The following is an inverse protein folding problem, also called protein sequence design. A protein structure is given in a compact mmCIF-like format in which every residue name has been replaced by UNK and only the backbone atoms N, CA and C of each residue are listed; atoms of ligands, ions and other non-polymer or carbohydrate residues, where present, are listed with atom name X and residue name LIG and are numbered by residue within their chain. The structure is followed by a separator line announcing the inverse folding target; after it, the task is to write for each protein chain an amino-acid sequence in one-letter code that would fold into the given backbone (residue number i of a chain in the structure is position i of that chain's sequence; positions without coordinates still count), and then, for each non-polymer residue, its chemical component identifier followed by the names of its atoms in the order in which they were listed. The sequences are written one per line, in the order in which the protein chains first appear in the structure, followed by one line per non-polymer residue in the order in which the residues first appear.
data_IF_142927295575
#
_entry.id   IF_142927295575
#
_cell.length_a   1.000
_cell.length_b   1.000
_cell.length_c   1.000
_cell.angle_alpha   90.00
_cell.angle_beta   90.00
_cell.angle_gamma   90.00
#
_symmetry.space_group_name_H-M   'P 1'
#
loop_
_entity.id
_entity.type
_entity.pdbx_description
1 polymer ?
#
# COMPACT_ATOMS: atom_id res chain seq x y z
N UNK A 1 -29.86 29.01 -14.15
CA UNK A 1 -30.27 30.58 -14.73
C UNK A 1 -30.24 30.46 -15.93
N UNK A 2 -31.11 30.19 -16.19
CA UNK A 2 -32.35 29.86 -17.83
C UNK A 2 -31.87 31.65 -18.77
N UNK A 3 -31.71 31.10 -19.92
CA UNK A 3 -30.90 32.16 -21.19
C UNK A 3 -32.30 31.70 -22.13
N UNK A 4 -33.58 32.46 -21.87
CA UNK A 4 -34.00 33.21 -22.98
C UNK A 4 -34.22 33.00 -24.50
N UNK A 5 -35.32 31.93 -24.81
CA UNK A 5 -36.22 32.16 -25.63
C UNK A 5 -36.77 33.64 -26.70
N UNK A 6 -36.22 33.85 -27.35
CA UNK A 6 -37.38 34.90 -28.59
C UNK A 6 -36.59 34.98 -29.86
N UNK A 7 -37.18 34.83 -30.98
CA UNK A 7 -36.72 35.38 -32.53
C UNK A 7 -37.82 34.87 -33.42
N UNK A 8 -39.27 35.12 -33.50
CA UNK A 8 -39.97 36.29 -33.97
C UNK A 8 -40.06 35.99 -35.40
N UNK A 9 -41.85 35.45 -35.75
CA UNK A 9 -42.15 35.75 -36.97
C UNK A 9 -42.20 37.10 -37.71
N UNK A 10 -41.74 36.97 -39.00
CA UNK A 10 -42.18 37.40 -40.01
C UNK A 10 -42.32 36.82 -41.23
N UNK A 11 -43.47 36.15 -41.54
CA UNK A 11 -43.53 35.63 -43.30
C UNK A 11 -44.95 36.55 -43.31
N UNK A 12 -44.94 37.65 -44.35
CA UNK A 12 -45.88 37.85 -45.27
C UNK A 12 -45.30 38.85 -46.34
N UNK A 13 -45.83 38.88 -47.40
CA UNK A 13 -45.28 39.39 -48.77
C UNK A 13 -44.71 38.74 -50.20
N UNK A 14 -44.88 38.32 -51.18
CA UNK A 14 -43.96 38.37 -52.52
C UNK A 14 -44.14 37.25 -52.51
N UNK A 15 -45.10 37.10 -53.21
CA UNK A 15 -45.34 36.26 -54.50
C UNK A 15 -45.44 36.41 -56.33
N UNK A 16 -44.23 36.55 -56.65
CA UNK A 16 -44.04 36.97 -58.59
C UNK A 16 -42.27 36.80 -58.61
N UNK A 17 -41.97 35.25 -58.21
CA UNK A 17 -41.18 34.27 -59.24
C UNK A 17 -41.05 32.95 -58.31
N UNK A 18 -42.32 32.35 -57.84
CA UNK A 18 -41.85 31.42 -55.95
C UNK A 18 -42.18 29.96 -56.46
N UNK A 19 -42.59 29.85 -57.77
CA UNK A 19 -42.18 27.89 -58.06
C UNK A 19 -41.04 27.36 -57.60
N UNK A 20 -39.79 28.16 -58.30
CA UNK A 20 -38.38 27.75 -58.30
C UNK A 20 -37.67 27.29 -56.95
N UNK A 21 -37.81 29.10 -56.50
CA UNK A 21 -37.71 29.25 -54.86
C UNK A 21 -38.26 28.38 -53.99
N UNK A 22 -39.47 28.04 -53.73
CA UNK A 22 -39.71 27.63 -52.90
C UNK A 22 -39.27 26.12 -53.29
N UNK A 23 -39.70 25.33 -54.25
CA UNK A 23 -38.90 23.91 -54.44
C UNK A 23 -37.27 23.83 -53.84
N UNK A 24 -36.87 24.87 -54.13
CA UNK A 24 -34.75 24.91 -54.03
C UNK A 24 -34.85 25.20 -52.08
N UNK A 25 -35.72 25.81 -51.75
CA UNK A 25 -36.27 25.93 -49.82
C UNK A 25 -36.17 24.47 -49.44
N UNK A 26 -37.50 24.57 -49.91
CA UNK A 26 -37.88 22.67 -49.62
C UNK A 26 -36.81 21.82 -49.83
N UNK A 27 -36.09 21.87 -50.47
CA UNK A 27 -34.91 20.56 -50.91
C UNK A 27 -33.31 21.15 -49.82
N UNK A 28 -33.35 22.40 -49.74
CA UNK A 28 -32.46 23.07 -48.50
C UNK A 28 -32.74 22.32 -47.43
N UNK A 29 -33.93 22.59 -46.80
CA UNK A 29 -34.47 22.01 -45.53
C UNK A 29 -34.85 20.73 -45.45
N UNK A 30 -34.91 20.02 -46.68
CA UNK A 30 -34.72 18.85 -46.54
C UNK A 30 -33.23 17.96 -46.53
N UNK A 31 -32.09 18.78 -47.15
CA UNK A 31 -30.70 18.24 -47.14
C UNK A 31 -29.89 18.66 -45.62
N UNK A 32 -30.04 20.11 -45.40
CA UNK A 32 -29.91 20.15 -43.73
C UNK A 32 -30.93 19.18 -42.66
N UNK A 33 -32.22 18.65 -42.76
CA UNK A 33 -32.30 17.99 -41.78
C UNK A 33 -31.73 16.60 -42.00
N UNK A 34 -31.42 16.08 -43.63
CA UNK A 34 -30.57 14.67 -43.46
C UNK A 34 -29.59 15.10 -42.88
N UNK A 35 -28.57 16.04 -43.17
CA UNK A 35 -27.34 16.55 -42.61
C UNK A 35 -26.81 16.39 -41.00
N UNK A 36 -28.58 16.86 -40.25
CA UNK A 36 -28.85 16.67 -38.78
C UNK A 36 -28.89 15.56 -38.26
N UNK A 37 -29.79 14.55 -39.38
CA UNK A 37 -30.01 13.33 -38.83
C UNK A 37 -28.65 12.36 -38.58
N UNK A 38 -27.50 12.52 -39.96
CA UNK A 38 -26.22 11.94 -39.59
C UNK A 38 -25.45 12.17 -38.84
N UNK A 39 -25.79 13.86 -38.66
CA UNK A 39 -24.50 14.28 -37.43
C UNK A 39 -25.19 13.55 -35.77
N UNK A 40 -26.61 13.73 -35.64
CA UNK A 40 -27.01 12.67 -34.39
C UNK A 40 -26.74 12.00 -34.39
N UNK A 41 -26.65 10.98 -35.53
CA UNK A 41 -26.77 9.29 -35.84
C UNK A 41 -25.12 9.10 -34.68
N UNK A 42 -23.73 9.43 -35.46
CA UNK A 42 -22.93 9.85 -35.18
C UNK A 42 -22.30 9.90 -33.94
N UNK A 43 -22.75 11.18 -33.13
CA UNK A 43 -23.06 11.14 -32.24
C UNK A 43 -24.00 10.46 -30.87
N UNK A 44 -24.45 10.21 -31.67
CA UNK A 44 -24.91 8.67 -30.49
C UNK A 44 -24.23 7.32 -30.62
N UNK A 45 -23.31 7.20 -31.88
CA UNK A 45 -22.82 6.10 -31.65
C UNK A 45 -21.30 6.30 -30.45
N UNK A 46 -20.70 7.52 -30.99
CA UNK A 46 -19.94 7.91 -29.82
C UNK A 46 -19.99 8.11 -28.03
N UNK A 47 -21.01 8.78 -27.96
CA UNK A 47 -22.00 8.71 -26.74
C UNK A 47 -21.97 7.05 -26.45
N UNK A 48 -22.46 6.46 -27.14
CA UNK A 48 -22.50 5.01 -26.91
C UNK A 48 -20.95 3.75 -26.17
N UNK A 49 -20.06 4.36 -27.02
CA UNK A 49 -18.83 4.02 -26.44
C UNK A 49 -18.14 4.59 -25.59
N UNK A 50 -18.99 5.56 -25.35
CA UNK A 50 -18.52 6.44 -23.98
C UNK A 50 -18.97 5.82 -22.87
N UNK A 51 -19.81 5.65 -23.28
CA UNK A 51 -20.86 4.66 -21.91
C UNK A 51 -20.57 3.06 -21.17
N UNK A 52 -19.93 2.76 -22.36
CA UNK A 52 -19.52 1.66 -22.13
C UNK A 52 -17.96 1.75 -21.46
N UNK A 53 -17.07 2.74 -21.73
CA UNK A 53 -15.91 2.68 -20.81
C UNK A 53 -16.25 3.15 -19.62
N UNK A 54 -17.42 3.92 -19.54
CA UNK A 54 -17.72 4.40 -18.26
C UNK A 54 -18.65 2.97 -17.40
N UNK A 55 -18.72 1.97 -18.01
CA UNK A 55 -19.81 0.71 -17.40
C UNK A 55 -18.02 -0.05 -17.00
N UNK A 56 -17.05 -0.26 -17.88
CA UNK A 56 -16.20 -0.94 -17.35
C UNK A 56 -15.32 -0.10 -16.09
N UNK A 57 -15.07 1.27 -16.40
CA UNK A 57 -14.60 2.10 -15.45
C UNK A 57 -15.01 1.73 -14.08
N UNK A 58 -16.84 2.23 -14.04
CA UNK A 58 -17.16 1.87 -12.44
C UNK A 58 -16.88 0.27 -12.10
N UNK A 59 -16.70 -0.65 -12.80
CA UNK A 59 -16.41 -1.74 -12.41
C UNK A 59 -14.88 -2.35 -11.56
N UNK A 60 -14.51 -1.26 -12.12
CA UNK A 60 -12.76 -1.39 -11.61
C UNK A 60 -13.14 -0.81 -10.31
N UNK A 61 -13.36 0.44 -10.23
CA UNK A 61 -13.51 1.32 -8.88
C UNK A 61 -14.45 0.67 -7.68
N UNK A 62 -15.43 -0.65 -8.02
CA UNK A 62 -15.85 -1.36 -7.32
C UNK A 62 -14.67 -1.85 -6.78
N UNK A 63 -14.06 -2.78 -7.21
CA UNK A 63 -13.01 -3.78 -6.89
C UNK A 63 -11.79 -2.78 -6.24
N UNK A 64 -11.03 -1.19 -6.66
CA UNK A 64 -10.57 -0.71 -5.76
C UNK A 64 -11.32 -0.13 -4.59
N UNK A 65 -12.62 -0.25 -4.68
CA UNK A 65 -12.93 0.12 -3.27
C UNK A 65 -12.88 -1.28 -1.95
N UNK A 66 -13.23 -2.72 -2.76
CA UNK A 66 -12.86 -3.87 -2.15
C UNK A 66 -11.59 -3.96 -1.22
N UNK A 67 -10.78 -3.84 -2.46
CA UNK A 67 -9.26 -3.34 -1.68
C UNK A 67 -9.14 -2.30 -0.67
N UNK A 68 -9.32 -1.20 -0.98
CA UNK A 68 -8.96 -0.47 -0.20
C UNK A 68 -10.09 -0.36 1.31
N UNK A 69 -11.50 -1.56 1.54
CA UNK A 69 -11.40 -2.00 2.63
C UNK A 69 -10.10 -3.00 3.50
N UNK A 70 -9.79 -4.05 2.50
CA UNK A 70 -9.15 -5.19 2.67
C UNK A 70 -7.73 -4.22 3.78
N UNK A 71 -7.16 -3.40 2.25
CA UNK A 71 -5.97 -2.70 3.11
C UNK A 71 -6.17 -2.04 4.31
N UNK A 72 -7.28 -1.42 4.88
CA UNK A 72 -7.72 -0.52 6.19
C UNK A 72 -7.48 -1.60 7.22
N UNK A 73 -8.46 -2.77 6.79
CA UNK A 73 -8.06 -3.44 8.08
C UNK A 73 -6.84 -4.34 8.20
N UNK A 74 -6.02 -4.84 7.17
CA UNK A 74 -4.57 -5.23 7.31
C UNK A 74 -3.35 -3.86 7.94
N UNK A 75 -3.92 -3.00 7.73
CA UNK A 75 -2.89 -1.65 8.67
C UNK A 75 -3.14 -1.55 10.17
N UNK A 76 -4.78 -1.82 9.87
CA UNK A 76 -5.35 -1.93 11.53
C UNK A 76 -4.22 -3.41 12.40
N UNK A 77 -4.13 -4.54 11.94
CA UNK A 77 -3.75 -5.84 12.21
C UNK A 77 -2.52 -5.30 12.63
N UNK A 78 -1.87 -4.56 11.52
CA UNK A 78 -0.38 -4.54 11.42
C UNK A 78 -0.21 -3.57 12.76
N UNK A 79 -0.94 -2.54 12.48
CA UNK A 79 -0.67 -1.68 13.91
C UNK A 79 -1.00 -2.13 15.18
N UNK A 80 -1.68 -2.53 15.38
CA UNK A 80 -2.14 -3.59 16.88
C UNK A 80 -0.85 -4.59 16.82
N UNK A 81 -0.50 -5.65 15.78
CA UNK A 81 1.11 -6.18 15.85
C UNK A 81 2.36 -5.29 16.79
N UNK A 82 1.93 -4.20 16.09
CA UNK A 82 3.29 -2.64 16.24
C UNK A 82 3.27 -2.43 17.99
N UNK A 83 1.68 -2.49 18.16
CA UNK A 83 1.43 -2.02 19.90
C UNK A 83 2.11 -3.11 20.65
N UNK A 84 1.15 -4.75 20.33
CA UNK A 84 2.18 -5.98 20.84
C UNK A 84 3.47 -5.48 21.28
N UNK A 85 4.07 -5.68 19.57
CA UNK A 85 5.76 -5.78 19.76
C UNK A 85 6.27 -4.48 21.18
N UNK A 86 5.34 -3.13 20.81
CA UNK A 86 5.81 -2.19 21.62
C UNK A 86 5.72 -2.39 23.39
N UNK A 87 4.59 -3.33 23.40
CA UNK A 87 4.69 -3.28 24.67
C UNK A 87 5.59 -4.56 25.39
N UNK A 88 6.11 -5.22 24.58
CA UNK A 88 7.36 -5.94 24.68
C UNK A 88 8.64 -5.83 24.54
N UNK A 89 8.77 -4.36 23.94
CA UNK A 89 10.10 -3.66 23.67
C UNK A 89 10.27 -3.00 24.91
N UNK A 90 10.23 -3.70 25.88
CA UNK A 90 10.75 -2.50 27.63
C UNK A 90 11.57 -1.56 26.90
N UNK A 91 11.70 -0.38 27.09
CA UNK A 91 12.66 0.48 26.95
C UNK A 91 14.17 -0.08 27.73
N UNK A 92 15.00 -0.65 27.38
CA UNK A 92 16.48 -0.59 27.93
C UNK A 92 16.68 0.41 29.09
N UNK A 93 15.76 0.27 30.59
CA UNK A 93 15.80 0.65 31.75
C UNK A 93 17.41 0.56 32.06
N UNK A 94 18.11 1.67 31.86
CA UNK A 94 19.14 2.53 32.53
C UNK A 94 18.87 2.56 34.39
N UNK A 95 18.41 0.82 34.41
CA UNK A 95 18.79 0.81 36.14
C UNK A 95 19.77 -0.04 36.41
N UNK A 96 21.25 1.09 36.48
CA UNK A 96 22.16 0.78 37.74
C UNK A 96 21.48 0.40 38.91
N UNK A 97 21.12 -1.20 39.00
CA UNK A 97 20.99 -1.83 40.18
C UNK A 97 21.90 -2.87 39.82
N UNK A 98 23.28 -2.43 40.40
CA UNK A 98 24.05 -2.98 41.24
C UNK A 98 23.46 -4.46 41.74
N UNK A 99 23.67 -5.73 41.78
CA UNK A 99 23.29 -6.67 42.27
C UNK A 99 24.54 -7.54 41.39
N UNK A 100 25.41 -7.97 42.51
CA UNK A 100 26.42 -9.02 42.46
C UNK A 100 27.28 -9.49 41.49
N UNK A 101 27.92 -8.56 41.55
CA UNK A 101 29.69 -8.16 41.19
C UNK A 101 30.85 -9.60 41.77
N UNK A 102 30.04 -10.61 41.98
CA UNK A 102 30.58 -11.78 42.38
C UNK A 102 31.31 -13.01 41.76
N UNK A 103 30.32 -13.23 40.41
CA UNK A 103 31.07 -14.13 39.96
C UNK A 103 31.03 -13.65 38.46
N UNK A 104 31.07 -13.00 37.59
CA UNK A 104 31.59 -11.94 36.22
C UNK A 104 33.43 -12.78 36.36
N UNK A 105 33.73 -13.99 36.17
CA UNK A 105 34.20 -15.11 35.89
C UNK A 105 35.04 -14.42 34.41
N UNK A 106 35.80 -13.52 34.68
CA UNK A 106 37.04 -13.37 34.01
C UNK A 106 36.85 -12.59 32.28
N UNK A 107 36.72 -11.41 32.23
CA UNK A 107 37.24 -10.86 31.39
C UNK A 107 38.07 -11.11 30.48
N UNK A 108 38.63 -12.35 29.78
CA UNK A 108 39.87 -12.56 29.06
C UNK A 108 39.31 -12.73 27.43
N UNK A 109 39.40 -11.69 26.60
CA UNK A 109 39.16 -11.51 25.18
C UNK A 109 38.34 -9.99 24.83
N UNK A 110 39.33 -9.37 24.89
CA UNK A 110 38.37 -7.96 24.87
C UNK A 110 38.16 -8.02 23.16
N UNK A 111 36.52 -7.98 22.82
CA UNK A 111 36.29 -7.69 21.67
C UNK A 111 34.77 -8.39 21.47
N UNK A 112 34.88 -9.45 21.76
CA UNK A 112 34.07 -10.18 21.36
C UNK A 112 32.69 -10.02 22.10
N UNK A 113 31.69 -10.12 21.94
CA UNK A 113 30.41 -10.37 22.63
C UNK A 113 29.94 -12.01 23.24
N UNK A 114 29.13 -12.16 23.56
CA UNK A 114 28.58 -13.28 24.48
C UNK A 114 29.16 -14.83 23.64
N UNK A 115 29.93 -15.44 24.25
CA UNK A 115 30.17 -16.91 23.29
C UNK A 115 28.87 -17.53 22.54
N UNK A 116 28.86 -18.02 21.71
CA UNK A 116 27.93 -18.99 21.18
C UNK A 116 28.04 -19.94 21.48
N UNK A 117 28.75 -20.84 21.98
CA UNK A 117 29.31 -21.89 22.31
C UNK A 117 30.10 -22.24 23.66
N UNK A 118 30.16 -23.47 24.52
CA UNK A 118 30.97 -23.55 25.21
C UNK A 118 32.40 -23.51 24.44
N UNK A 119 32.44 -24.46 23.38
CA UNK A 119 33.03 -24.52 22.49
C UNK A 119 34.30 -23.32 22.43
N UNK A 120 33.37 -22.08 22.22
CA UNK A 120 33.93 -21.02 21.56
C UNK A 120 34.72 -20.13 23.20
N UNK A 121 33.71 -20.46 24.15
CA UNK A 121 34.35 -19.89 25.61
C UNK A 121 35.52 -20.19 25.88
N UNK A 122 35.70 -21.77 25.54
CA UNK A 122 36.91 -22.26 25.90
C UNK A 122 37.98 -21.97 24.71
N UNK A 123 38.21 -21.91 23.73
CA UNK A 123 39.14 -21.08 22.88
C UNK A 123 39.35 -19.41 23.39
N UNK A 124 38.36 -18.87 23.63
CA UNK A 124 38.86 -17.62 24.54
C UNK A 124 39.56 -17.72 25.51
N UNK A 125 38.99 -18.35 26.21
CA UNK A 125 39.77 -18.84 27.63
C UNK A 125 39.72 -20.31 28.28
N UNK A 126 40.90 -21.02 27.85
CA UNK A 126 41.66 -22.33 27.91
C UNK A 126 41.66 -22.64 29.40
N UNK A 127 41.23 -21.47 30.51
CA UNK A 127 41.79 -21.71 31.86
C UNK A 127 40.11 -21.87 33.12
N UNK A 128 38.61 -21.43 32.20
CA UNK A 128 37.78 -21.82 32.18
C UNK A 128 37.48 -23.11 32.71
N UNK A 129 37.00 -23.43 33.82
CA UNK A 129 36.30 -24.49 35.48
C UNK A 129 35.18 -24.89 34.32
N UNK A 130 34.86 -26.33 34.29
CA UNK A 130 33.77 -26.77 33.79
C UNK A 130 32.24 -26.21 34.80
N UNK A 131 31.47 -25.54 34.13
CA UNK A 131 30.28 -25.27 34.97
C UNK A 131 29.47 -24.76 34.25
N UNK A 132 28.31 -24.12 34.75
CA UNK A 132 27.15 -23.27 34.71
C UNK A 132 27.73 -21.81 33.57
N UNK A 133 27.54 -21.73 32.31
CA UNK A 133 27.70 -20.60 31.31
C UNK A 133 26.67 -20.33 30.73
N UNK A 134 26.58 -18.96 30.33
CA UNK A 134 25.51 -18.08 29.76
C UNK A 134 26.39 -18.21 27.80
N UNK A 135 25.68 -19.05 26.94
CA UNK A 135 25.59 -18.73 25.43
C UNK A 135 24.80 -18.23 25.02
N UNK A 136 24.89 -17.96 23.55
CA UNK A 136 24.27 -16.98 22.62
C UNK A 136 24.38 -17.64 21.04
N UNK A 137 23.68 -19.14 21.25
CA UNK A 137 24.16 -19.27 19.53
C UNK A 137 23.74 -19.20 18.92
N UNK A 138 22.38 -18.17 18.79
CA UNK A 138 21.88 -17.38 17.99
C UNK A 138 23.23 -15.96 17.28
N UNK A 139 23.98 -15.40 18.48
CA UNK A 139 24.68 -14.32 18.29
C UNK A 139 24.01 -12.89 18.91
N UNK A 140 24.70 -12.27 19.93
CA UNK A 140 24.46 -11.26 20.22
C UNK A 140 23.46 -10.54 19.31
N UNK A 141 22.27 -10.05 19.82
CA UNK A 141 21.12 -9.61 19.40
C UNK A 141 20.74 -9.94 17.79
N UNK A 142 20.22 -11.44 18.03
CA UNK A 142 20.41 -12.07 16.70
C UNK A 142 19.51 -13.13 17.21
N UNK A 143 18.07 -13.43 16.92
CA UNK A 143 17.46 -14.72 17.36
C UNK A 143 17.15 -14.61 19.06
N UNK A 144 16.96 -15.33 19.27
CA UNK A 144 16.60 -15.60 21.14
C UNK A 144 17.13 -15.22 22.08
N UNK A 145 16.60 -14.66 23.54
CA UNK A 145 17.73 -14.52 24.53
C UNK A 145 18.57 -15.56 24.71
N UNK A 146 19.78 -15.33 25.49
CA UNK A 146 21.23 -16.32 25.29
C UNK A 146 20.25 -17.59 26.92
N UNK A 147 21.26 -18.35 26.60
CA UNK A 147 21.01 -19.75 27.47
C UNK A 147 21.89 -19.94 28.49
N UNK A 148 21.35 -20.36 29.46
CA UNK A 148 22.33 -21.23 30.36
C UNK A 148 22.89 -22.73 30.34
N UNK A 149 23.47 -23.28 29.75
CA UNK A 149 24.30 -24.35 29.32
C UNK A 149 25.40 -25.11 30.66
N UNK A 150 25.39 -25.92 30.82
CA UNK A 150 26.24 -26.34 31.67
C UNK A 150 28.01 -27.16 30.82
N UNK A 151 28.69 -26.13 30.67
CA UNK A 151 29.84 -26.21 30.03
C UNK A 151 30.68 -27.41 30.45
N UNK A 152 31.37 -28.35 30.10
CA UNK A 152 32.34 -29.18 30.19
C UNK A 152 33.19 -28.47 29.57
N UNK A 153 34.67 -27.86 30.30
CA UNK A 153 35.42 -27.07 29.69
C UNK A 153 36.92 -27.89 29.16
N UNK A 154 36.51 -29.19 29.85
CA UNK A 154 37.71 -29.55 29.48
C UNK A 154 37.59 -30.36 28.07
N UNK A 155 36.04 -30.11 27.89
CA UNK A 155 36.26 -30.98 26.34
C UNK A 155 35.17 -30.01 24.70
N UNK A 156 35.01 -29.01 25.62
CA UNK A 156 34.00 -27.78 25.08
C UNK A 156 33.06 -27.77 24.31
N UNK A 157 32.05 -28.51 25.64
CA UNK A 157 30.58 -28.89 25.15
C UNK A 157 29.82 -28.53 26.13
#
# INVERSE_FOLDING_TARGET
MAKTFVFFCAFLLGVTSGQHSNHLRSIKEDTNLRLDYETLKIQFEDFKEEMKELKSLKEEVNELKFLKEEMKELRSKIHQQNLLLASYASPPTQDHHQLDKTNMLNTVGSKGGMPRSCHEARLADPSLPTDVYWIDPDGQGVGEDPIQVNCDMSTGK
#
